data_IF_153895433956
#
_entry.id   IF_153895433956
#
_cell.length_a   1.000
_cell.length_b   1.000
_cell.length_c   1.000
_cell.angle_alpha   90.00
_cell.angle_beta   90.00
_cell.angle_gamma   90.00
#
_symmetry.space_group_name_H-M   'P 1'
#
loop_
_entity.id
_entity.type
_entity.pdbx_description
1 polymer ?
#
# COMPACT_ATOMS: atom_id res chain seq x y z
N UNK A 1 -5.09 3.64 11.24
CA UNK A 1 -6.70 3.82 10.95
C UNK A 1 -6.97 2.71 11.45
N UNK A 2 -6.47 1.61 10.75
CA UNK A 2 -6.59 0.16 10.27
C UNK A 2 -6.28 -0.60 11.78
N UNK A 3 -5.50 -0.34 12.00
CA UNK A 3 -4.70 -0.83 13.57
C UNK A 3 -3.54 -2.04 12.80
N UNK A 4 -3.44 -1.81 12.02
CA UNK A 4 -2.00 -2.74 11.54
C UNK A 4 -0.31 -1.67 11.56
N UNK A 5 -0.55 -0.44 12.34
CA UNK A 5 1.08 -0.38 11.61
C UNK A 5 1.94 -0.68 12.93
N UNK A 6 1.94 -1.25 13.43
CA UNK A 6 2.87 -2.07 14.03
C UNK A 6 3.39 -3.41 13.29
N UNK A 7 2.94 -3.24 11.75
CA UNK A 7 3.47 -4.54 11.27
C UNK A 7 3.65 -4.33 9.87
N UNK A 8 3.02 -3.00 9.30
CA UNK A 8 2.87 -2.55 8.07
C UNK A 8 2.69 -0.83 7.82
N UNK A 9 3.51 -0.08 6.80
CA UNK A 9 2.72 1.52 6.58
C UNK A 9 4.00 2.02 6.47
N UNK A 10 5.32 1.79 6.75
CA UNK A 10 6.31 2.68 6.95
C UNK A 10 7.43 1.36 6.99
N UNK A 11 9.21 2.12 6.55
CA UNK A 11 10.33 1.43 6.52
C UNK A 11 10.90 1.57 8.21
N UNK A 12 10.89 0.76 8.69
CA UNK A 12 10.88 0.87 10.48
C UNK A 12 11.39 -0.77 10.84
N UNK A 13 12.11 -0.66 11.91
CA UNK A 13 12.83 -1.65 12.06
C UNK A 13 11.58 -2.32 13.24
N UNK A 14 11.50 -3.72 12.94
CA UNK A 14 10.70 -4.40 13.87
C UNK A 14 8.86 -4.71 12.91
N UNK A 15 9.13 -3.98 11.53
CA UNK A 15 7.56 -4.20 10.87
C UNK A 15 8.19 -5.12 9.93
N UNK A 16 6.79 -5.56 9.43
CA UNK A 16 7.36 -6.94 7.91
C UNK A 16 8.14 -6.46 6.79
N UNK A 17 9.16 -6.45 6.27
CA UNK A 17 9.94 -6.19 5.08
C UNK A 17 8.92 -6.47 4.53
N UNK A 18 7.70 -5.78 3.70
CA UNK A 18 7.22 -5.48 2.49
C UNK A 18 7.31 -3.43 1.82
N UNK A 19 8.28 -3.55 0.87
CA UNK A 19 9.23 -2.62 0.43
C UNK A 19 9.00 -2.45 -1.20
N UNK A 20 8.71 -1.92 -1.67
CA UNK A 20 8.64 -1.89 -3.28
C UNK A 20 9.78 -0.25 -3.70
N UNK A 21 10.99 -0.83 -4.43
CA UNK A 21 11.79 -0.56 -5.15
C UNK A 21 11.65 0.30 -6.48
N UNK A 22 11.87 0.96 -6.68
CA UNK A 22 11.36 1.98 -8.18
C UNK A 22 12.85 2.45 -8.34
N UNK A 23 12.67 2.35 -10.09
CA UNK A 23 13.87 3.35 -10.81
C UNK A 23 13.35 4.54 -10.40
N UNK A 24 14.33 5.36 -10.16
CA UNK A 24 13.46 7.43 -10.22
C UNK A 24 12.56 7.93 -11.36
N UNK A 25 12.88 7.21 -12.46
CA UNK A 25 12.34 7.39 -13.71
C UNK A 25 11.05 7.18 -13.67
N UNK A 26 10.51 6.15 -12.98
CA UNK A 26 9.64 5.24 -13.17
C UNK A 26 8.93 5.57 -11.43
N UNK A 27 9.08 6.51 -10.94
CA UNK A 27 8.14 6.49 -9.54
C UNK A 27 7.32 6.83 -9.24
N UNK A 28 6.37 5.71 -8.76
CA UNK A 28 5.11 6.00 -8.58
C UNK A 28 3.85 5.39 -9.54
N UNK A 29 4.72 5.22 -10.89
CA UNK A 29 4.17 4.17 -11.83
C UNK A 29 4.41 3.05 -12.15
N UNK A 30 5.55 2.37 -12.74
CA UNK A 30 5.74 1.44 -12.35
C UNK A 30 7.02 0.65 -12.17
N UNK A 31 6.63 0.09 -10.65
CA UNK A 31 7.70 -1.06 -9.41
C UNK A 31 8.60 -1.44 -10.21
N UNK A 32 10.14 -1.52 -9.95
CA UNK A 32 11.24 -2.72 -10.61
C UNK A 32 11.01 -3.84 -9.70
N UNK A 33 10.80 -3.54 -8.50
CA UNK A 33 10.70 -4.47 -7.05
C UNK A 33 9.79 -5.17 -5.88
N UNK A 34 9.02 -5.98 -5.90
CA UNK A 34 8.18 -5.66 -4.78
C UNK A 34 8.36 -6.79 -4.46
N UNK A 35 8.70 -6.70 -2.77
CA UNK A 35 8.92 -7.50 -1.84
C UNK A 35 7.57 -7.70 -0.38
N UNK A 36 7.22 -8.95 0.13
CA UNK A 36 6.37 -9.34 0.72
C UNK A 36 7.46 -10.17 1.93
N UNK A 37 7.61 -9.74 2.87
CA UNK A 37 7.98 -10.92 4.03
C UNK A 37 9.21 -10.60 3.67
N UNK A 38 9.72 -9.82 3.10
CA UNK A 38 11.57 -10.07 2.50
C UNK A 38 11.41 -10.90 1.40
N UNK A 39 10.68 -11.25 0.80
CA UNK A 39 10.63 -12.11 -0.76
C UNK A 39 10.49 -11.31 -1.84
N UNK A 40 10.46 -11.55 -2.62
CA UNK A 40 10.22 -10.93 -3.87
C UNK A 40 8.86 -11.77 -4.43
N UNK A 41 7.94 -10.97 -4.80
CA UNK A 41 6.68 -11.20 -4.96
C UNK A 41 6.46 -10.77 -6.26
N UNK A 42 7.03 -9.88 -7.13
CA UNK A 42 6.26 -9.39 -7.96
C UNK A 42 8.22 -8.61 -8.85
N UNK A 43 8.04 -8.34 -9.73
CA UNK A 43 9.08 -8.01 -10.65
C UNK A 43 8.76 -7.10 -12.00
N UNK A 44 9.69 -6.15 -12.58
CA UNK A 44 9.20 -6.00 -13.88
C UNK A 44 10.87 -7.20 -14.60
N UNK A 45 10.27 -8.03 -15.85
CA UNK A 45 11.07 -8.78 -15.43
C UNK A 45 10.92 -9.05 -17.21
N UNK A 46 12.71 -9.23 -17.89
CA UNK A 46 12.35 -9.50 -19.64
C UNK A 46 12.05 -11.06 -19.84
N UNK A 47 12.35 -11.17 -21.39
CA UNK A 47 11.88 -12.93 -21.69
C UNK A 47 13.18 -14.01 -20.74
N UNK A 48 12.37 -14.56 -20.33
CA UNK A 48 12.97 -15.42 -19.30
C UNK A 48 13.70 -16.62 -19.92
N UNK A 49 13.94 -16.80 -21.89
CA UNK A 49 14.54 -17.80 -22.31
C UNK A 49 15.70 -16.80 -22.90
N UNK A 50 15.99 -15.38 -22.41
CA UNK A 50 17.31 -15.26 -23.06
C UNK A 50 18.26 -15.07 -22.14
N UNK A 51 19.69 -14.79 -22.31
CA UNK A 51 20.79 -15.24 -21.68
C UNK A 51 20.90 -14.44 -20.24
N UNK A 52 20.30 -13.37 -20.07
CA UNK A 52 20.34 -12.23 -19.06
C UNK A 52 18.55 -11.89 -18.67
N UNK A 53 18.46 -11.18 -17.97
CA UNK A 53 16.50 -10.83 -17.48
C UNK A 53 16.20 -9.83 -18.11
N UNK A 54 16.98 -8.85 -18.58
CA UNK A 54 16.73 -7.57 -19.31
C UNK A 54 16.41 -7.10 -20.45
N UNK A 55 16.60 -8.42 -21.38
CA UNK A 55 16.29 -8.62 -22.92
C UNK A 55 14.75 -8.36 -23.26
N UNK A 56 14.32 -7.49 -23.74
CA UNK A 56 12.16 -7.63 -24.03
C UNK A 56 12.01 -9.01 -24.46
N UNK A 57 10.54 -9.16 -24.10
CA UNK A 57 9.74 -7.63 -23.45
C UNK A 57 9.78 -7.86 -21.99
N UNK A 58 10.00 -6.97 -21.36
CA UNK A 58 10.16 -6.66 -20.04
C UNK A 58 8.79 -6.00 -19.43
N UNK A 59 7.85 -6.79 -18.84
CA UNK A 59 6.45 -6.56 -18.07
C UNK A 59 6.51 -7.38 -16.79
N UNK A 60 5.55 -6.90 -16.22
CA UNK A 60 5.24 -7.45 -14.41
C UNK A 60 4.59 -8.78 -14.41
N UNK A 61 5.76 -9.64 -13.71
CA UNK A 61 5.48 -10.93 -13.62
C UNK A 61 5.78 -11.15 -11.49
N UNK A 62 4.66 -11.91 -11.67
CA UNK A 62 5.15 -12.36 -10.35
C UNK A 62 6.37 -13.50 -10.21
N UNK A 63 6.40 -13.08 -8.74
CA UNK A 63 7.76 -14.04 -8.36
C UNK A 63 7.60 -15.20 -7.19
N UNK A 64 8.82 -15.83 -7.17
CA UNK A 64 8.88 -16.99 -6.49
C UNK A 64 7.94 -16.68 -5.02
N UNK A 65 7.75 -15.87 -4.49
CA UNK A 65 6.69 -15.35 -3.00
C UNK A 65 5.37 -15.44 -3.33
N UNK A 66 4.94 -15.22 -5.07
CA UNK A 66 3.20 -15.28 -5.15
C UNK A 66 3.19 -16.81 -5.41
N UNK A 67 3.73 -17.67 -5.25
CA UNK A 67 3.65 -19.26 -5.78
C UNK A 67 3.47 -20.08 -4.42
N UNK A 68 2.76 -21.24 -4.94
CA UNK A 68 2.78 -22.45 -3.65
C UNK A 68 2.45 -21.79 -2.35
N UNK A 69 3.47 -22.84 -1.59
CA UNK A 69 3.42 -22.72 0.18
C UNK A 69 4.04 -21.84 0.08
N UNK A 70 5.28 -20.52 -0.23
CA UNK A 70 6.01 -19.71 -0.37
C UNK A 70 5.16 -18.36 0.01
N UNK A 71 3.53 -18.08 -0.26
CA UNK A 71 2.72 -17.22 -0.13
C UNK A 71 2.18 -16.74 1.44
N UNK A 72 2.10 -18.28 1.79
CA UNK A 72 1.99 -18.22 3.31
C UNK A 72 2.38 -17.27 4.33
N UNK A 73 4.02 -17.82 4.23
CA UNK A 73 4.77 -16.74 5.45
C UNK A 73 5.10 -15.64 4.73
N UNK A 74 4.86 -15.38 3.79
CA UNK A 74 5.27 -13.75 3.02
C UNK A 74 4.20 -12.71 3.16
N UNK A 75 2.94 -13.21 3.55
CA UNK A 75 1.83 -12.53 4.37
C UNK A 75 1.44 -12.23 5.32
N UNK A 76 0.97 -11.73 5.76
CA UNK A 76 0.09 -11.62 7.31
C UNK A 76 -1.84 -11.75 6.18
N UNK A 77 -2.66 -11.79 7.43
CA UNK A 77 -4.24 -12.01 7.49
C UNK A 77 -4.46 -10.84 8.72
N UNK A 78 -5.21 -10.18 8.57
CA UNK A 78 -5.39 -9.08 9.88
C UNK A 78 -6.35 -9.14 10.06
N UNK A 79 -6.70 -10.22 11.56
CA UNK A 79 -7.98 -10.26 11.75
C UNK A 79 -8.41 -9.61 13.33
N UNK A 80 -9.68 -9.73 13.42
CA UNK A 80 -10.30 -9.17 14.92
C UNK A 80 -9.48 -10.22 15.85
N UNK A 81 -9.71 -9.47 17.18
CA UNK A 81 -8.50 -9.91 18.46
C UNK A 81 -9.60 -10.96 18.63
N UNK A 82 -10.98 -10.90 19.05
CA UNK A 82 -11.71 -11.66 19.41
C UNK A 82 -11.35 -13.14 18.17
N UNK A 83 -11.42 -12.93 16.66
CA UNK A 83 -11.17 -14.20 15.94
C UNK A 83 -10.24 -14.97 16.23
N UNK A 84 -8.65 -14.47 16.59
CA UNK A 84 -7.92 -15.01 17.55
C UNK A 84 -8.03 -15.69 18.65
N UNK A 85 -9.07 -15.10 19.60
CA UNK A 85 -9.30 -15.78 20.79
C UNK A 85 -9.89 -17.12 20.52
N UNK A 86 -10.88 -17.38 19.66
CA UNK A 86 -11.85 -17.77 19.18
C UNK A 86 -10.96 -19.05 18.68
N UNK A 87 -9.44 -19.37 18.40
CA UNK A 87 -8.68 -19.77 17.68
C UNK A 87 -9.20 -20.33 15.74
N UNK A 88 -9.96 -19.07 15.34
CA UNK A 88 -10.41 -18.91 14.25
C UNK A 88 -9.18 -19.54 12.75
N UNK A 89 -8.25 -18.91 12.81
CA UNK A 89 -7.29 -19.64 12.22
C UNK A 89 -6.46 -20.89 11.85
N UNK A 90 -6.80 -21.59 13.41
CA UNK A 90 -6.42 -23.03 13.28
C UNK A 90 -7.87 -23.95 13.10
N UNK A 91 -9.22 -23.46 13.35
CA UNK A 91 -10.07 -24.22 13.19
C UNK A 91 -10.47 -24.17 11.54
N UNK A 92 -10.29 -23.26 11.10
CA UNK A 92 -10.71 -22.67 9.52
C UNK A 92 -8.92 -23.60 8.39
N UNK A 93 -7.84 -24.02 8.92
CA UNK A 93 -6.59 -24.15 8.86
C UNK A 93 -6.47 -23.21 8.09
N UNK A 94 -6.03 -22.41 8.42
CA UNK A 94 -5.64 -20.93 7.57
C UNK A 94 -3.80 -21.06 7.61
N UNK A 95 -3.37 -20.71 6.51
CA UNK A 95 -1.70 -21.07 6.76
C UNK A 95 -1.00 -19.82 6.35
N UNK A 96 -1.58 -18.88 6.42
CA UNK A 96 -1.20 -17.53 6.41
C UNK A 96 -1.47 -17.40 7.75
N UNK A 97 -0.23 -16.87 8.65
CA UNK A 97 -0.42 -16.16 9.50
C UNK A 97 -1.20 -14.56 10.06
N UNK A 98 -2.32 -15.13 11.18
CA UNK A 98 -3.04 -14.24 11.04
C UNK A 98 -2.75 -13.69 12.54
N UNK A 99 -2.75 -11.69 12.48
CA UNK A 99 -2.61 -10.79 13.05
C UNK A 99 -3.61 -10.11 13.89
N UNK A 100 -3.89 -9.57 14.96
CA UNK A 100 -4.80 -9.08 15.34
C UNK A 100 -4.81 -7.91 14.81
N UNK A 101 -6.06 -7.22 14.46
CA UNK A 101 -5.98 -5.38 14.54
C UNK A 101 -5.96 -4.80 15.92
N UNK A 102 -5.46 -3.94 16.18
CA UNK A 102 -5.06 -3.17 17.45
C UNK A 102 -5.34 -1.92 17.29
N UNK A 103 -5.86 -0.84 18.65
CA UNK A 103 -5.18 0.44 18.80
C UNK A 103 -6.15 1.22 17.37
N UNK A 104 -7.24 0.51 16.94
CA UNK A 104 -8.25 1.55 16.09
C UNK A 104 -9.43 2.34 17.02
N UNK A 105 -9.38 2.35 18.07
CA UNK A 105 -10.54 3.13 19.01
C UNK A 105 -9.96 3.56 20.08
N UNK A 106 -8.48 2.89 20.27
CA UNK A 106 -8.16 3.63 21.76
C UNK A 106 -6.76 4.53 21.51
N UNK A 107 -7.60 5.82 21.62
CA UNK A 107 -7.19 6.92 21.23
C UNK A 107 -6.88 7.67 20.07
N UNK A 108 -6.22 6.75 18.90
CA UNK A 108 -6.09 7.36 18.05
C UNK A 108 -7.07 8.52 16.93
N UNK A 109 -6.84 9.52 16.45
CA UNK A 109 -7.98 10.62 15.68
C UNK A 109 -6.81 11.44 14.77
N UNK A 110 -7.81 12.44 14.27
CA UNK A 110 -6.68 13.08 13.58
C UNK A 110 -5.03 13.41 13.88
N UNK A 111 -5.09 14.00 15.39
CA UNK A 111 -3.87 14.13 15.19
C UNK A 111 -2.73 13.08 15.33
N UNK A 112 -3.27 11.94 15.39
CA UNK A 112 -2.37 10.81 15.23
C UNK A 112 -1.82 10.73 13.58
N UNK A 113 -2.04 11.66 13.03
CA UNK A 113 -1.75 11.41 11.34
C UNK A 113 -0.75 11.99 10.93
N UNK A 114 0.35 11.18 10.72
CA UNK A 114 1.42 11.98 10.84
C UNK A 114 1.66 12.73 9.04
N UNK A 115 2.51 13.63 9.31
CA UNK A 115 2.35 15.08 8.54
C UNK A 115 1.14 15.10 8.39
N UNK A 116 -0.06 15.19 8.52
CA UNK A 116 -1.44 15.08 8.14
C UNK A 116 -2.19 15.40 9.18
N UNK A 117 -1.76 16.44 10.34
CA UNK A 117 -2.60 16.33 11.56
C UNK A 117 -3.53 17.41 11.40
N UNK A 118 -3.74 18.61 10.52
CA UNK A 118 -4.76 19.51 10.49
C UNK A 118 -6.14 19.58 10.39
N UNK A 119 -6.52 20.67 11.17
CA UNK A 119 -8.13 20.75 11.76
C UNK A 119 -9.00 22.03 11.51
N UNK A 120 -8.97 22.52 9.90
CA UNK A 120 -9.10 24.09 9.60
C UNK A 120 -11.01 23.47 10.19
N UNK A 121 -11.38 25.07 10.31
CA UNK A 121 -12.91 25.16 10.26
C UNK A 121 -13.18 25.30 8.75
N UNK A 122 -14.06 24.19 8.64
CA UNK A 122 -14.49 24.11 6.77
C UNK A 122 -15.74 24.31 7.03
N UNK A 123 -16.13 25.10 5.53
CA UNK A 123 -17.41 25.51 5.28
C UNK A 123 -17.67 25.42 4.17
N UNK A 124 -19.31 24.44 3.81
CA UNK A 124 -20.05 24.65 2.54
C UNK A 124 -20.41 25.25 2.18
N UNK A 125 -20.59 25.91 0.84
CA UNK A 125 -22.11 26.44 1.02
C UNK A 125 -23.09 25.91 -0.11
N UNK A 126 -23.99 25.53 0.72
CA UNK A 126 -24.87 24.40 -0.18
C UNK A 126 -25.65 25.09 -1.26
N UNK A 127 -25.22 26.35 -1.71
CA UNK A 127 -26.08 26.62 -3.19
C UNK A 127 -25.01 26.92 -3.97
N UNK A 128 -23.76 27.54 -3.93
CA UNK A 128 -23.03 27.21 -4.68
C UNK A 128 -21.40 26.02 -4.73
N UNK A 129 -22.01 25.61 -3.72
CA UNK A 129 -20.62 24.25 -3.53
C UNK A 129 -19.35 24.89 -3.22
N UNK A 130 -19.14 26.15 -3.12
CA UNK A 130 -18.00 26.56 -2.52
C UNK A 130 -17.34 26.39 -1.30
N UNK A 131 -16.05 25.22 -1.20
CA UNK A 131 -15.77 25.11 -0.32
C UNK A 131 -14.62 26.29 0.90
N UNK A 132 -14.75 26.27 1.82
CA UNK A 132 -13.83 27.10 2.54
C UNK A 132 -13.32 26.88 3.64
N UNK A 133 -12.06 27.06 4.11
CA UNK A 133 -11.28 26.59 5.19
C UNK A 133 -10.71 28.05 5.99
N UNK A 134 -10.83 27.89 7.24
CA UNK A 134 -10.85 29.55 7.72
C UNK A 134 -11.38 30.71 7.93
N UNK A 135 -12.39 30.69 6.80
CA UNK A 135 -12.77 31.48 5.79
C UNK A 135 -12.04 31.63 4.18
N UNK A 136 -11.39 31.23 4.08
CA UNK A 136 -10.81 31.28 2.87
C UNK A 136 -11.11 30.38 1.54
N UNK A 137 -11.67 30.88 0.98
CA UNK A 137 -11.75 30.37 -0.73
C UNK A 137 -11.02 28.47 -0.93
N UNK A 138 -11.10 28.00 -1.17
CA UNK A 138 -10.29 26.82 -1.68
C UNK A 138 -10.58 26.07 -2.94
N UNK A 139 -10.04 26.83 -4.03
CA UNK A 139 -10.16 26.27 -4.96
C UNK A 139 -9.14 25.90 -6.10
N UNK A 140 -9.22 25.26 -7.38
CA UNK A 140 -7.82 25.20 -8.02
C UNK A 140 -8.55 25.30 -9.43
N UNK A 141 -7.77 25.78 -10.39
CA UNK A 141 -7.80 25.25 -11.75
C UNK A 141 -7.72 23.42 -12.36
N UNK A 142 -9.11 23.46 -13.20
CA UNK A 142 -8.24 21.92 -13.65
C UNK A 142 -6.95 21.81 -14.51
N UNK A 143 -6.13 20.95 -13.76
CA UNK A 143 -5.53 20.45 -15.12
C UNK A 143 -5.22 19.83 -16.23
N UNK A 144 -5.02 20.45 -17.67
CA UNK A 144 -4.84 20.14 -18.73
C UNK A 144 -4.00 18.54 -19.41
N UNK A 145 -3.21 18.52 -18.56
CA UNK A 145 -2.18 17.59 -18.43
C UNK A 145 -1.68 17.33 -16.94
N UNK A 146 -1.22 15.96 -17.15
CA UNK A 146 -0.72 15.46 -15.64
C UNK A 146 0.63 14.70 -16.21
N UNK A 147 1.38 14.92 -14.86
CA UNK A 147 2.72 13.66 -15.24
C UNK A 147 2.17 12.79 -14.61
N UNK A 148 3.23 11.04 -14.94
CA UNK A 148 3.11 9.99 -14.48
C UNK A 148 1.77 9.68 -15.36
N UNK A 149 1.85 10.27 -16.46
CA UNK A 149 0.47 9.65 -17.33
C UNK A 149 0.97 9.20 -18.77
N UNK A 150 0.12 9.94 -19.67
CA UNK A 150 0.52 9.24 -21.21
C UNK A 150 2.02 8.91 -21.83
N UNK A 151 3.53 9.50 -21.02
CA UNK A 151 4.40 9.40 -21.19
C UNK A 151 4.91 7.75 -20.76
N UNK A 152 4.29 7.14 -19.75
CA UNK A 152 4.50 5.60 -19.47
C UNK A 152 3.58 4.36 -19.61
N UNK A 153 2.53 4.80 -20.28
CA UNK A 153 1.20 3.35 -20.67
C UNK A 153 0.97 3.62 -22.17
N UNK A 154 1.46 2.34 -22.73
CA UNK A 154 0.97 2.53 -24.23
C UNK A 154 -0.54 2.00 -24.29
N UNK A 155 -1.58 2.70 -23.15
CA UNK A 155 -3.33 2.58 -23.48
C UNK A 155 -3.58 3.18 -22.51
#
# INVERSE_FOLDING_TARGET
AHGIDSQVGSVEVGKLADLCLWKPGFFAVKPELVLKGGAIVWAQMGDPNASIPTPEPVHGRPMFAGFGAAVAPSCLSFVSQAAVDADLPHRLGLQTPCVPVCNTRGGIGKAAMKLNTATPSIQVDPQTYEVFADGQLLTCEPAQALPMAQRYFLL
#
